data_IF_177381757669
#
_entry.id   IF_177381757669
#
_cell.length_a   1.000
_cell.length_b   1.000
_cell.length_c   1.000
_cell.angle_alpha   90.00
_cell.angle_beta   90.00
_cell.angle_gamma   90.00
#
_symmetry.space_group_name_H-M   'P 1'
#
loop_
_entity.id
_entity.type
_entity.pdbx_description
1 polymer ?
#
# COMPACT_ATOMS: atom_id res chain seq x y z
N UNK A 1 20.22 19.80 -10.61
CA UNK A 1 18.74 20.08 -9.74
C UNK A 1 17.87 19.03 -10.26
N UNK A 2 18.12 17.37 -9.55
CA UNK A 2 17.49 16.42 -9.88
C UNK A 2 15.99 16.29 -10.10
N UNK A 3 15.46 16.41 -11.38
CA UNK A 3 13.73 16.29 -11.81
C UNK A 3 13.50 14.71 -10.98
N UNK A 4 13.18 14.74 -10.06
CA UNK A 4 12.68 12.88 -9.30
C UNK A 4 11.73 12.60 -10.25
N UNK A 5 12.03 12.00 -11.24
CA UNK A 5 11.05 11.33 -12.11
C UNK A 5 10.11 10.43 -10.98
N UNK A 6 8.42 11.40 -10.92
CA UNK A 6 7.20 10.32 -10.40
C UNK A 6 7.65 8.52 -10.93
N UNK A 7 7.50 8.32 -9.93
CA UNK A 7 7.48 6.51 -9.94
C UNK A 7 5.87 6.27 -9.79
N UNK A 8 6.29 5.46 -10.50
CA UNK A 8 4.59 4.87 -10.43
C UNK A 8 4.31 4.52 -9.08
N UNK A 9 5.10 3.72 -8.36
CA UNK A 9 4.70 4.08 -7.12
C UNK A 9 3.59 5.01 -6.25
N UNK A 10 4.27 6.56 -6.79
CA UNK A 10 4.00 8.05 -5.97
C UNK A 10 2.57 8.21 -6.40
N UNK A 11 1.63 7.23 -7.65
CA UNK A 11 0.60 7.21 -7.67
C UNK A 11 -0.09 6.51 -6.37
N UNK A 12 0.18 5.97 -6.04
CA UNK A 12 -0.59 5.07 -4.92
C UNK A 12 -0.07 5.39 -3.24
N UNK A 13 0.10 6.38 -2.82
CA UNK A 13 0.42 7.41 -2.34
C UNK A 13 2.22 7.56 -1.96
N UNK A 14 2.17 7.20 -0.77
CA UNK A 14 3.75 7.34 0.07
C UNK A 14 4.16 6.30 0.54
N UNK A 15 5.62 5.76 1.10
CA UNK A 15 6.70 5.59 1.78
C UNK A 15 6.13 6.25 3.48
N UNK A 16 6.36 5.48 4.22
CA UNK A 16 5.28 5.75 5.75
C UNK A 16 6.89 4.91 6.67
N UNK A 17 6.93 5.85 7.90
CA UNK A 17 7.85 4.96 9.09
C UNK A 17 6.75 3.86 9.82
N UNK A 18 7.09 2.86 9.76
CA UNK A 18 6.53 1.49 10.69
C UNK A 18 6.00 1.90 11.72
N UNK A 19 6.57 2.58 12.77
CA UNK A 19 5.84 3.48 13.79
C UNK A 19 4.00 4.62 13.61
N UNK A 20 4.27 4.84 12.99
CA UNK A 20 2.95 5.65 12.39
C UNK A 20 1.77 4.84 11.64
N UNK A 21 2.09 3.19 11.48
CA UNK A 21 0.94 2.58 11.01
C UNK A 21 0.05 2.64 11.95
N UNK A 22 -1.27 2.47 10.90
CA UNK A 22 -2.67 2.26 12.17
C UNK A 22 -2.59 0.70 12.65
N UNK A 23 -2.28 0.08 11.19
CA UNK A 23 -2.62 -1.24 11.62
C UNK A 23 -1.26 -2.33 11.02
N UNK A 24 -1.37 -3.61 11.08
CA UNK A 24 0.12 -4.57 11.24
C UNK A 24 -0.53 -5.28 9.70
N UNK A 25 -0.15 -5.81 8.72
CA UNK A 25 -0.36 -6.66 8.23
C UNK A 25 0.61 -7.77 7.35
N UNK A 26 -0.02 -9.28 7.55
CA UNK A 26 1.13 -10.04 7.53
C UNK A 26 1.34 -10.94 6.17
N UNK A 27 1.77 -10.23 5.27
CA UNK A 27 1.76 -11.43 3.95
C UNK A 27 2.53 -12.83 4.11
N UNK A 28 1.66 -13.67 4.04
CA UNK A 28 2.07 -15.26 4.14
C UNK A 28 1.84 -15.85 2.69
N UNK A 29 2.71 -16.47 2.40
CA UNK A 29 2.92 -17.17 1.12
C UNK A 29 1.32 -17.47 -0.09
N UNK A 30 0.06 -18.08 0.81
CA UNK A 30 -1.20 -17.79 0.04
C UNK A 30 -1.92 -16.23 0.37
N UNK A 31 -1.33 -15.40 0.94
CA UNK A 31 -2.27 -14.24 0.48
C UNK A 31 -2.22 -13.90 -1.57
N UNK A 32 -3.12 -13.23 -0.96
CA UNK A 32 -3.86 -12.90 -2.75
C UNK A 32 -3.86 -11.83 -3.01
N UNK A 33 -4.61 -10.87 -1.74
CA UNK A 33 -5.09 -9.95 -1.98
C UNK A 33 -5.38 -9.28 -0.48
N UNK A 34 -5.11 -7.73 -0.23
CA UNK A 34 -5.46 -7.30 0.95
C UNK A 34 -6.16 -5.38 0.55
N UNK A 35 -7.11 -5.81 1.51
CA UNK A 35 -7.75 -4.36 1.95
C UNK A 35 -7.97 -3.22 2.26
N UNK A 36 -7.66 -2.04 1.87
CA UNK A 36 -7.10 -0.66 3.10
C UNK A 36 -8.23 0.39 2.51
N UNK A 37 -8.00 1.21 3.27
CA UNK A 37 -8.80 2.43 3.20
C UNK A 37 -7.67 3.22 2.36
N UNK A 38 -8.52 4.19 1.82
CA UNK A 38 -7.73 5.41 0.97
C UNK A 38 -7.67 6.42 2.61
N UNK A 39 -6.20 6.89 2.52
CA UNK A 39 -5.47 7.64 3.69
C UNK A 39 -5.20 6.81 4.53
N UNK A 40 -5.62 4.98 4.26
CA UNK A 40 -4.81 4.31 6.07
C UNK A 40 -3.47 4.43 5.86
N UNK A 41 -2.52 4.47 6.73
CA UNK A 41 -0.96 3.88 7.01
C UNK A 41 -1.01 2.68 7.31
N UNK A 42 -0.37 1.28 6.53
CA UNK A 42 -0.63 0.16 6.99
C UNK A 42 0.81 -0.34 7.06
N UNK A 43 1.64 -1.22 7.75
CA UNK A 43 2.45 -1.35 7.91
C UNK A 43 2.49 -2.95 7.35
N UNK A 44 3.18 -3.43 6.69
CA UNK A 44 3.22 -4.57 6.11
C UNK A 44 4.63 -5.30 6.50
N UNK A 45 4.78 -6.99 6.66
CA UNK A 45 5.42 -7.81 7.18
C UNK A 45 5.25 -8.93 6.15
N UNK A 46 6.70 -8.65 5.74
CA UNK A 46 6.59 -10.04 4.39
C UNK A 46 7.98 -10.34 4.49
N UNK A 47 8.71 -11.84 4.28
CA UNK A 47 9.38 -12.40 3.96
C UNK A 47 10.57 -11.92 5.12
N UNK A 48 10.08 -12.15 5.85
CA UNK A 48 11.11 -10.82 7.21
C UNK A 48 11.39 -9.66 6.90
N UNK A 49 10.80 -8.67 5.98
CA UNK A 49 11.21 -7.35 6.19
C UNK A 49 9.79 -6.81 6.64
N UNK A 50 10.01 -5.46 7.15
CA UNK A 50 8.86 -4.83 7.26
C UNK A 50 8.80 -3.14 6.34
N UNK A 51 7.80 -3.17 5.93
CA UNK A 51 7.73 -1.53 5.43
C UNK A 51 6.59 -1.05 5.63
N UNK A 52 6.01 0.40 5.77
CA UNK A 52 5.00 0.80 5.59
C UNK A 52 4.68 1.76 4.55
N UNK A 53 3.29 2.21 4.38
CA UNK A 53 2.60 2.85 3.20
C UNK A 53 1.37 3.83 3.61
N UNK A 54 1.88 5.21 3.47
CA UNK A 54 0.30 5.72 3.36
C UNK A 54 -0.43 5.65 2.15
N UNK A 55 -1.77 5.35 1.79
CA UNK A 55 -2.76 5.03 0.89
C UNK A 55 -3.40 6.59 0.58
N UNK A 56 -2.92 7.43 0.47
CA UNK A 56 -3.26 8.87 0.42
C UNK A 56 -3.12 8.83 -1.39
N UNK A 57 -2.78 8.14 -2.22
CA UNK A 57 -2.97 8.17 -4.04
C UNK A 57 -4.42 7.63 -4.14
N UNK A 58 -4.25 7.69 -5.75
CA UNK A 58 -5.39 7.66 -6.31
C UNK A 58 -5.99 6.03 -5.59
N UNK A 59 -7.10 5.94 -5.46
CA UNK A 59 -8.02 4.73 -5.13
C UNK A 59 -8.26 3.83 -5.86
N UNK A 60 -7.05 3.60 -6.85
CA UNK A 60 -7.39 2.25 -7.57
C UNK A 60 -6.63 0.78 -7.06
N UNK A 61 -6.86 -0.10 -7.95
CA UNK A 61 -6.28 -1.43 -7.24
C UNK A 61 -4.99 -1.68 -8.06
N UNK A 62 -3.99 -2.24 -7.23
CA UNK A 62 -2.35 -2.47 -8.17
C UNK A 62 -1.96 -3.67 -6.91
N UNK A 63 -0.45 -3.92 -7.73
CA UNK A 63 0.16 -5.12 -7.32
C UNK A 63 0.76 -4.41 -5.72
N UNK A 64 0.84 -4.77 -5.01
CA UNK A 64 1.53 -4.52 -3.55
C UNK A 64 3.32 -4.00 -4.25
N UNK A 65 3.85 -5.65 -5.17
CA UNK A 65 5.63 -4.94 -5.74
C UNK A 65 5.46 -3.69 -6.31
N UNK A 66 4.93 -2.89 -6.51
CA UNK A 66 4.45 -1.29 -7.02
C UNK A 66 5.11 -0.71 -5.97
N UNK A 67 4.90 -0.75 -4.89
CA UNK A 67 4.84 0.32 -3.71
C UNK A 67 6.39 -0.72 -2.93
N UNK A 68 6.23 -2.11 -2.51
CA UNK A 68 6.71 -2.65 -1.57
C UNK A 68 8.52 -2.54 -1.95
N UNK A 69 9.72 -3.12 -1.26
CA UNK A 69 10.81 -2.59 -0.95
C UNK A 69 11.44 -3.84 -2.08
N UNK A 70 12.53 -4.43 -3.06
CA UNK A 70 12.64 -4.82 -3.78
C UNK A 70 12.90 -6.69 -3.03
N UNK A 71 12.62 -7.61 -3.31
CA UNK A 71 12.43 -8.97 -2.88
C UNK A 71 11.55 -9.00 -1.01
N UNK A 72 10.69 -7.93 -0.87
CA UNK A 72 9.64 -8.07 0.19
C UNK A 72 8.26 -8.95 -0.01
N UNK A 73 8.19 -9.01 -1.74
CA UNK A 73 6.80 -9.59 -1.79
C UNK A 73 7.96 -10.57 -2.95
N UNK A 74 7.22 -11.53 -2.98
CA UNK A 74 7.73 -12.66 -3.96
C UNK A 74 7.03 -13.11 -4.99
N UNK A 75 5.45 -12.98 -4.68
CA UNK A 75 3.87 -13.66 -5.18
C UNK A 75 3.32 -11.87 -5.43
N UNK A 76 2.12 -12.66 -6.64
CA UNK A 76 1.51 -11.21 -6.95
C UNK A 76 0.61 -11.04 -5.33
N UNK A 77 0.29 -10.16 -5.24
CA UNK A 77 -0.90 -9.69 -3.83
C UNK A 77 -1.39 -8.10 -4.62
N UNK A 78 -2.58 -8.18 -5.02
CA UNK A 78 -3.53 -7.23 -4.78
C UNK A 78 -3.59 -6.22 -3.75
N UNK A 79 -3.54 -5.38 -3.78
CA UNK A 79 -4.16 -3.89 -3.23
C UNK A 79 -5.41 -3.67 -3.50
N UNK A 80 -6.39 -3.59 -2.93
CA UNK A 80 -7.62 -3.34 -3.23
C UNK A 80 -7.80 -2.17 -2.24
N UNK A 81 -8.13 -0.82 -2.86
CA UNK A 81 -7.96 0.17 -1.69
C UNK A 81 -9.52 0.71 -1.74
N UNK A 82 -10.62 0.61 -0.64
CA UNK A 82 -11.78 1.47 -0.42
C UNK A 82 -12.09 2.81 -0.28
N UNK A 83 -12.69 3.23 -0.98
CA UNK A 83 -13.17 5.14 -0.51
C UNK A 83 -13.83 4.84 0.79
N UNK A 84 -13.70 6.00 1.29
CA UNK A 84 -14.94 6.33 1.89
C UNK A 84 -15.89 7.59 1.40
N UNK A 85 -16.96 8.43 2.52
CA UNK A 85 -17.78 8.76 2.07
C UNK A 85 -17.20 10.72 1.39
N UNK A 86 -15.77 11.03 2.65
CA UNK A 86 -15.10 11.88 2.51
C UNK A 86 -14.35 12.01 1.34
N UNK A 87 -13.91 10.52 0.58
CA UNK A 87 -13.54 10.51 -0.93
C UNK A 87 -14.42 10.84 -1.92
N UNK A 88 -15.89 10.74 -1.63
CA UNK A 88 -16.65 11.31 -2.49
C UNK A 88 -17.22 9.65 -2.69
N UNK A 89 -17.10 8.34 -2.26
CA UNK A 89 -17.48 7.04 -2.47
C UNK A 89 -18.96 6.93 -1.89
N UNK A 90 -19.91 5.83 -2.87
CA UNK A 90 -20.75 5.81 -2.04
C UNK A 90 -20.56 4.60 -0.93
N UNK A 91 -20.42 5.77 0.30
CA UNK A 91 -20.66 4.56 1.38
C UNK A 91 -22.08 3.19 1.62
N UNK A 92 -21.62 2.83 2.22
CA UNK A 92 -22.50 1.28 2.66
C UNK A 92 -23.86 2.02 2.94
#
# INVERSE_FOLDING_TARGET
MSAVALTNADRYGEAATPAAAERTIVIGPNTRWVNVNHGEIVKFVANGKEFAWDFDGLPQAFDLKQVAPQGAIDHNVRVYIATTLEDGGLGD
#
